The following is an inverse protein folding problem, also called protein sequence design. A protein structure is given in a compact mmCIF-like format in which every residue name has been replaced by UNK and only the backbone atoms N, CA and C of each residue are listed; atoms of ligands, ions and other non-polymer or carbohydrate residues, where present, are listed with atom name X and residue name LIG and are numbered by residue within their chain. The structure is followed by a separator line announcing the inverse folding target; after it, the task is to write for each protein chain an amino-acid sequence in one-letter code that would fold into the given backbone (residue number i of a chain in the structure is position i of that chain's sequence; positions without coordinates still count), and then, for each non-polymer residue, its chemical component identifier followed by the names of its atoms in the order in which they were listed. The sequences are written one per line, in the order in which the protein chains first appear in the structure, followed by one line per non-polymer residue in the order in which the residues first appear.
data_IF_499520427068
#
_entry.id   IF_499520427068
#
_cell.length_a   1.000
_cell.length_b   1.000
_cell.length_c   1.000
_cell.angle_alpha   90.00
_cell.angle_beta   90.00
_cell.angle_gamma   90.00
#
_symmetry.space_group_name_H-M   'P 1'
#
loop_
_entity.id
_entity.type
_entity.pdbx_description
1 polymer ?
#
# COMPACT_ATOMS: atom_id res chain seq x y z
N UNK A 1 89.19 -38.31 -17.26
CA UNK A 1 89.21 -37.14 -18.22
C UNK A 1 87.93 -36.63 -17.81
N UNK A 2 87.10 -35.41 -17.48
CA UNK A 2 86.22 -34.83 -17.39
C UNK A 2 85.51 -34.40 -18.71
N UNK A 3 84.09 -34.59 -18.63
CA UNK A 3 82.86 -33.53 -19.23
C UNK A 3 81.67 -33.12 -18.44
N UNK A 4 81.37 -32.44 -17.45
CA UNK A 4 80.47 -31.78 -17.25
C UNK A 4 79.09 -31.33 -18.64
N UNK A 5 78.21 -31.28 -18.00
CA UNK A 5 77.08 -30.61 -18.87
C UNK A 5 75.80 -30.26 -18.12
N UNK A 6 76.33 -28.94 -17.74
CA UNK A 6 75.08 -28.10 -16.99
C UNK A 6 73.63 -28.42 -18.29
N UNK A 7 72.88 -28.72 -17.73
CA UNK A 7 71.38 -28.70 -18.03
C UNK A 7 70.30 -27.66 -16.98
N UNK A 8 69.80 -26.62 -18.12
CA UNK A 8 69.50 -25.43 -17.38
C UNK A 8 68.03 -25.57 -17.28
N UNK A 9 67.61 -25.26 -16.28
CA UNK A 9 65.79 -25.73 -15.83
C UNK A 9 65.14 -24.28 -16.32
N UNK A 10 64.35 -24.71 -17.67
CA UNK A 10 63.65 -23.61 -18.12
C UNK A 10 61.92 -24.04 -18.16
N UNK A 11 61.39 -24.72 -17.51
CA UNK A 11 59.89 -25.37 -18.00
C UNK A 11 58.35 -25.37 -17.03
N UNK A 12 59.03 -24.68 -15.69
CA UNK A 12 58.57 -24.51 -14.60
C UNK A 12 57.46 -23.15 -14.59
N UNK A 13 58.07 -22.04 -15.41
CA UNK A 13 56.84 -20.98 -15.58
C UNK A 13 55.47 -20.89 -16.11
N UNK A 14 55.25 -21.77 -16.89
CA UNK A 14 54.29 -21.59 -18.24
C UNK A 14 53.12 -22.29 -17.35
N UNK A 15 52.85 -23.30 -16.78
CA UNK A 15 51.76 -23.89 -16.21
C UNK A 15 50.88 -22.88 -15.36
N UNK A 16 51.35 -22.24 -14.93
CA UNK A 16 50.52 -21.27 -13.34
C UNK A 16 49.94 -20.04 -13.93
N UNK A 17 50.18 -19.76 -15.10
CA UNK A 17 49.42 -18.29 -16.58
C UNK A 17 47.80 -19.02 -16.80
N UNK A 18 47.72 -20.53 -17.09
CA UNK A 18 46.81 -20.91 -17.66
C UNK A 18 45.63 -21.17 -16.78
N UNK A 19 46.00 -21.19 -15.53
CA UNK A 19 45.10 -21.19 -14.45
C UNK A 19 44.27 -20.09 -14.00
N UNK A 20 44.87 -18.63 -13.92
CA UNK A 20 44.45 -18.09 -13.36
C UNK A 20 43.35 -17.17 -14.55
N UNK A 21 43.94 -17.62 -15.95
CA UNK A 21 42.68 -17.30 -16.86
C UNK A 21 41.65 -18.19 -17.00
N UNK A 22 40.96 -19.00 -16.62
CA UNK A 22 39.95 -19.65 -16.27
C UNK A 22 39.32 -19.06 -15.28
N UNK A 23 39.99 -18.89 -14.08
CA UNK A 23 38.79 -18.05 -12.83
C UNK A 23 38.01 -16.75 -12.97
N UNK A 24 38.52 -16.24 -13.84
CA UNK A 24 38.07 -14.38 -14.26
C UNK A 24 37.15 -14.95 -14.97
N UNK A 25 36.61 -15.99 -15.97
CA UNK A 25 35.72 -16.16 -16.95
C UNK A 25 34.41 -16.80 -16.45
N UNK A 26 34.57 -17.33 -15.40
CA UNK A 26 33.19 -17.97 -14.43
C UNK A 26 32.59 -16.81 -14.02
N UNK A 27 33.31 -15.87 -13.49
CA UNK A 27 32.59 -14.63 -12.45
C UNK A 27 31.36 -13.72 -12.91
N UNK A 28 31.93 -13.46 -14.33
CA UNK A 28 30.61 -12.43 -15.21
C UNK A 28 29.67 -12.96 -15.44
N UNK A 29 29.56 -14.49 -15.66
CA UNK A 29 28.28 -14.66 -16.47
C UNK A 29 26.59 -15.22 -15.22
N UNK A 30 26.99 -14.36 -14.06
CA UNK A 30 25.57 -14.23 -13.30
C UNK A 30 25.28 -12.98 -13.35
N UNK A 31 24.41 -12.69 -14.83
CA UNK A 31 23.68 -11.65 -15.12
C UNK A 31 22.73 -12.13 -14.39
N UNK A 32 22.50 -10.96 -13.14
CA UNK A 32 21.06 -11.10 -12.62
C UNK A 32 20.16 -10.63 -13.69
N UNK A 33 19.24 -12.16 -14.09
CA UNK A 33 17.69 -11.74 -14.80
C UNK A 33 17.67 -11.09 -13.84
N UNK A 34 17.17 -9.46 -14.05
CA UNK A 34 16.13 -9.08 -13.70
C UNK A 34 14.49 -9.53 -14.37
N UNK A 35 14.38 -10.29 -13.34
CA UNK A 35 12.83 -10.75 -14.08
C UNK A 35 12.31 -9.56 -13.58
N UNK A 36 11.69 -8.77 -14.89
CA UNK A 36 10.96 -7.42 -15.26
C UNK A 36 9.65 -8.32 -14.16
N UNK A 37 9.33 -7.88 -13.25
CA UNK A 37 7.56 -8.22 -12.88
C UNK A 37 6.83 -7.45 -13.87
N UNK A 38 6.00 -8.15 -14.24
CA UNK A 38 5.20 -7.65 -15.18
C UNK A 38 3.79 -7.41 -14.27
N UNK A 39 3.64 -6.03 -13.85
CA UNK A 39 1.98 -5.89 -13.71
C UNK A 39 1.53 -4.50 -14.07
N UNK A 40 0.29 -4.39 -13.62
CA UNK A 40 -0.28 -2.98 -13.94
C UNK A 40 -0.12 -2.11 -12.91
N UNK A 41 0.53 -1.04 -12.88
CA UNK A 41 0.54 0.58 -11.80
C UNK A 41 -0.95 0.90 -11.77
N UNK A 42 -1.18 1.61 -10.62
CA UNK A 42 -2.31 2.26 -10.90
C UNK A 42 -1.80 3.13 -9.25
N UNK A 43 -1.93 4.45 -9.67
CA UNK A 43 -1.73 5.43 -9.25
C UNK A 43 -2.51 6.92 -8.96
N UNK A 44 -2.62 7.61 -8.01
CA UNK A 44 -3.06 7.38 -6.72
C UNK A 44 -3.79 6.15 -5.72
N UNK A 45 -3.41 5.08 -4.81
CA UNK A 45 -4.71 4.16 -3.99
C UNK A 45 -5.09 4.96 -2.97
N UNK A 46 -4.94 6.13 -3.24
CA UNK A 46 -6.64 6.96 -2.35
C UNK A 46 -6.33 8.25 -2.83
N UNK A 47 -7.65 8.79 -3.08
CA UNK A 47 -8.05 9.74 -3.45
C UNK A 47 -9.13 10.57 -2.71
N UNK A 48 -8.51 11.76 -2.03
CA UNK A 48 -9.78 12.95 -1.23
C UNK A 48 -10.13 13.74 -2.07
N UNK A 49 -11.39 14.07 -2.77
CA UNK A 49 -12.65 14.66 -3.04
C UNK A 49 -13.14 15.94 -2.02
N UNK A 50 -13.49 17.18 -2.20
CA UNK A 50 -14.31 17.55 -1.70
C UNK A 50 -15.71 17.89 -2.52
N UNK A 51 -16.71 17.96 -1.74
CA UNK A 51 -18.45 17.69 -2.75
C UNK A 51 -18.39 18.80 -3.51
N UNK A 52 -17.71 19.72 -3.38
CA UNK A 52 -18.22 20.99 -4.47
C UNK A 52 -16.27 21.73 -4.68
N UNK A 53 -16.27 22.68 -5.45
CA UNK A 53 -14.96 23.08 -6.00
C UNK A 53 -14.43 22.97 -6.56
N UNK A 54 -12.95 23.41 -6.38
CA UNK A 54 -11.64 22.33 -7.58
C UNK A 54 -11.13 21.23 -6.92
N UNK A 55 -11.71 20.99 -5.64
CA UNK A 55 -11.44 19.82 -5.00
C UNK A 55 -12.65 18.33 -5.52
N UNK A 56 -13.47 18.85 -6.26
CA UNK A 56 -14.53 17.77 -6.56
C UNK A 56 -14.14 16.83 -8.10
N UNK A 57 -12.85 17.17 -8.32
CA UNK A 57 -12.08 16.10 -9.35
C UNK A 57 -10.58 15.50 -9.04
N UNK A 58 -10.55 14.63 -9.32
CA UNK A 58 -9.16 13.98 -9.36
C UNK A 58 -8.32 13.39 -10.83
N UNK A 59 -7.03 13.13 -10.80
CA UNK A 59 -6.96 12.04 -12.22
C UNK A 59 -6.63 10.35 -11.45
N UNK A 60 -6.74 9.55 -11.71
CA UNK A 60 -6.25 8.20 -11.48
C UNK A 60 -5.54 7.79 -12.77
N UNK A 61 -4.30 7.51 -12.74
CA UNK A 61 -3.67 7.11 -14.16
C UNK A 61 -3.01 5.08 -13.53
N UNK A 62 -3.34 4.77 -14.90
CA UNK A 62 -2.90 2.97 -15.26
C UNK A 62 -1.87 3.24 -15.80
N UNK A 63 -0.99 2.45 -15.37
CA UNK A 63 0.30 2.63 -16.40
C UNK A 63 0.10 0.79 -16.74
N UNK A 64 0.42 0.47 -18.30
CA UNK A 64 0.39 -1.01 -18.71
C UNK A 64 2.22 -1.58 -18.75
N UNK A 65 2.51 -1.98 -17.70
CA UNK A 65 3.75 -2.99 -18.00
C UNK A 65 4.12 -4.02 -18.34
N UNK A 66 2.33 -4.96 -18.98
CA UNK A 66 3.06 -6.04 -19.56
C UNK A 66 3.17 -5.96 -21.28
N UNK A 67 3.48 -7.02 -21.74
CA UNK A 67 3.83 -6.88 -22.88
C UNK A 67 2.53 -7.38 -23.73
N UNK A 68 1.68 -7.27 -23.27
CA UNK A 68 0.49 -7.41 -24.64
C UNK A 68 -0.34 -6.52 -23.87
N UNK A 69 -1.84 -5.98 -25.06
CA UNK A 69 -2.59 -4.85 -24.43
C UNK A 69 -3.20 -5.15 -23.42
N UNK A 70 -3.69 -4.11 -22.43
CA UNK A 70 -4.28 -4.85 -21.49
C UNK A 70 -5.63 -3.69 -21.72
N UNK A 71 -6.87 -4.73 -21.34
CA UNK A 71 -8.40 -3.88 -21.42
C UNK A 71 -8.56 -3.84 -19.97
N UNK A 72 -9.19 -2.51 -19.92
CA UNK A 72 -9.51 -2.00 -18.37
C UNK A 72 -10.99 -1.21 -18.37
N UNK A 73 -11.96 -2.27 -17.50
CA UNK A 73 -13.01 -1.21 -17.34
C UNK A 73 -12.92 -0.95 -15.79
N UNK A 74 -13.67 0.19 -15.49
CA UNK A 74 -13.57 1.16 -14.12
C UNK A 74 -14.91 0.50 -13.49
N UNK A 75 -15.12 0.37 -12.33
CA UNK A 75 -16.10 -0.07 -11.30
C UNK A 75 -16.43 0.86 -10.16
N UNK A 76 -17.44 0.93 -10.07
CA UNK A 76 -18.03 2.07 -8.71
C UNK A 76 -18.74 1.29 -7.46
N UNK A 77 -18.07 1.19 -6.50
CA UNK A 77 -18.74 0.57 -5.78
C UNK A 77 -19.30 1.90 -4.23
N UNK A 78 -19.99 1.75 -3.45
CA UNK A 78 -20.57 2.84 -2.39
C UNK A 78 -19.36 1.87 -1.15
N UNK A 79 -19.08 2.28 0.01
CA UNK A 79 -18.39 1.34 1.23
C UNK A 79 -19.19 2.31 2.08
N UNK A 80 -19.26 0.76 3.17
CA UNK A 80 -19.44 1.39 4.82
C UNK A 80 -18.38 1.61 4.99
N UNK A 81 -18.58 2.57 5.98
CA UNK A 81 -17.04 2.71 7.19
C UNK A 81 -17.95 2.17 8.72
N UNK A 82 -16.89 1.61 9.69
CA UNK A 82 -17.80 0.97 10.48
C UNK A 82 -16.87 0.84 11.81
N UNK A 83 -17.23 0.30 13.02
CA UNK A 83 -16.04 0.08 14.13
C UNK A 83 -14.90 -0.63 13.67
N UNK A 84 -15.52 -1.57 12.52
CA UNK A 84 -14.54 -2.67 12.50
C UNK A 84 -13.68 -2.38 11.26
N UNK A 85 -13.94 -1.65 10.30
CA UNK A 85 -13.50 -1.56 9.07
C UNK A 85 -14.02 -1.07 8.37
N UNK A 86 -13.86 -1.48 7.00
CA UNK A 86 -14.53 -0.54 5.16
C UNK A 86 -14.84 -1.67 4.67
N UNK A 87 -15.95 -2.27 3.76
CA UNK A 87 -17.07 -2.88 3.48
C UNK A 87 -17.69 -2.35 2.66
N UNK A 88 -17.46 -3.36 1.12
CA UNK A 88 -18.19 -2.83 0.00
C UNK A 88 -19.85 -2.73 0.30
N UNK A 89 -20.62 -1.81 -0.07
CA UNK A 89 -21.93 -1.99 -0.07
C UNK A 89 -22.91 -2.88 -0.84
N UNK A 90 -22.05 -3.15 -2.22
CA UNK A 90 -22.68 -4.20 -3.26
C UNK A 90 -23.36 -2.74 -4.39
N UNK A 91 -23.27 -1.73 -4.11
CA UNK A 91 -24.16 -0.25 -4.86
C UNK A 91 -23.48 0.56 -5.25
N UNK A 92 -23.60 1.19 -6.44
CA UNK A 92 -23.22 2.29 -7.04
C UNK A 92 -24.34 3.45 -6.73
N UNK A 93 -24.08 4.74 -5.50
CA UNK A 93 -25.18 5.10 -5.59
C UNK A 93 -24.92 6.09 -6.97
N UNK A 94 -23.80 6.16 -7.78
CA UNK A 94 -24.54 7.25 -8.95
C UNK A 94 -23.32 8.58 -8.69
N UNK A 95 -22.92 8.83 -7.31
CA UNK A 95 -22.15 10.09 -6.91
C UNK A 95 -21.16 10.66 -7.36
N UNK A 96 -20.27 9.40 -8.32
CA UNK A 96 -18.98 9.05 -9.14
C UNK A 96 -19.14 8.67 -10.05
N UNK A 97 -18.68 10.04 -11.22
CA UNK A 97 -18.16 9.45 -12.85
C UNK A 97 -16.80 9.58 -12.98
N UNK A 98 -16.47 8.48 -13.09
CA UNK A 98 -14.93 8.12 -14.28
C UNK A 98 -15.27 7.91 -15.90
N UNK A 99 -14.46 9.05 -16.29
CA UNK A 99 -14.12 8.73 -17.44
C UNK A 99 -12.62 8.76 -18.09
N UNK A 100 -12.38 8.08 -19.20
CA UNK A 100 -13.14 6.86 -19.61
C UNK A 100 -13.33 6.02 -18.56
N UNK A 101 -14.99 4.95 -18.96
CA UNK A 101 -15.62 3.85 -17.87
C UNK A 101 -14.51 2.63 -18.55
N UNK A 102 -13.94 2.62 -19.67
CA UNK A 102 -13.29 1.81 -20.23
C UNK A 102 -12.32 2.07 -20.82
N UNK A 103 -10.68 1.37 -21.20
CA UNK A 103 -9.74 1.38 -22.63
C UNK A 103 -9.00 0.23 -22.58
N UNK A 104 -8.14 0.16 -23.58
CA UNK A 104 -7.37 -0.53 -24.21
C UNK A 104 -6.12 0.07 -24.19
N UNK A 105 -5.24 -0.03 -22.98
CA UNK A 105 -3.62 0.17 -22.90
C UNK A 105 -2.79 -0.33 -23.52
N UNK A 106 -2.44 -0.04 -24.24
CA UNK A 106 -0.87 -0.66 -24.95
C UNK A 106 0.14 -0.67 -24.21
N UNK A 107 0.87 -1.59 -24.24
CA UNK A 107 2.27 -1.50 -23.77
C UNK A 107 3.36 -0.63 -23.53
N UNK A 108 3.68 -0.62 -21.99
CA UNK A 108 4.19 0.33 -21.77
C UNK A 108 3.76 2.34 -21.94
N UNK A 109 2.45 1.59 -22.10
CA UNK A 109 1.67 3.12 -22.27
C UNK A 109 1.13 3.42 -20.97
N UNK A 110 0.79 4.82 -20.79
CA UNK A 110 -0.01 5.12 -19.07
C UNK A 110 -1.54 6.49 -19.97
N UNK A 111 -2.76 5.52 -19.23
CA UNK A 111 -3.92 5.53 -19.19
C UNK A 111 -4.09 6.83 -18.61
N UNK A 112 -4.99 7.91 -18.50
CA UNK A 112 -5.64 8.48 -17.32
C UNK A 112 -6.77 8.51 -17.37
N UNK A 113 -7.63 8.38 -16.13
CA UNK A 113 -8.65 8.82 -15.81
C UNK A 113 -8.91 9.40 -15.03
N UNK A 114 -10.45 10.50 -15.15
CA UNK A 114 -10.74 11.69 -14.28
C UNK A 114 -11.78 11.13 -13.27
N UNK A 115 -11.81 11.14 -12.65
CA UNK A 115 -13.01 11.03 -11.71
C UNK A 115 -13.53 12.27 -10.89
N UNK A 116 -14.69 12.46 -11.29
CA UNK A 116 -15.43 13.30 -10.45
C UNK A 116 -16.66 13.42 -9.64
N UNK A 117 -16.39 13.74 -8.96
CA UNK A 117 -17.67 13.76 -7.63
C UNK A 117 -19.37 14.59 -8.54
N UNK A 118 -20.08 14.12 -8.34
CA UNK A 118 -21.23 14.36 -9.24
C UNK A 118 -22.61 14.46 -8.14
N UNK A 119 -22.54 14.20 -7.00
CA UNK A 119 -23.89 14.10 -5.95
C UNK A 119 -24.01 15.47 -5.40
N UNK A 120 -24.14 15.45 -4.19
CA UNK A 120 -24.76 16.64 -3.18
C UNK A 120 -23.74 17.76 -3.10
N UNK A 121 -23.53 18.64 -3.65
CA UNK A 121 -22.49 19.62 -3.31
C UNK A 121 -22.42 20.39 -1.93
N UNK A 122 -23.99 20.09 -0.78
CA UNK A 122 -24.34 20.15 0.10
C UNK A 122 -23.85 19.48 1.16
N UNK A 123 -23.27 18.12 0.73
CA UNK A 123 -22.98 17.11 1.27
C UNK A 123 -22.66 17.22 3.02
N UNK A 124 -23.69 16.19 4.00
CA UNK A 124 -23.26 16.93 5.46
C UNK A 124 -21.96 16.31 6.08
N UNK A 125 -21.80 14.93 5.72
CA UNK A 125 -20.81 14.03 5.97
C UNK A 125 -20.25 13.39 4.70
N UNK A 126 -18.71 12.44 5.13
CA UNK A 126 -17.87 11.92 4.13
C UNK A 126 -18.23 10.97 3.75
N UNK A 127 -18.35 10.76 2.49
CA UNK A 127 -18.68 9.42 1.79
C UNK A 127 -17.48 8.20 1.31
N UNK A 128 -17.63 7.60 0.84
CA UNK A 128 -16.14 6.51 0.89
C UNK A 128 -16.98 5.54 -0.39
N UNK A 129 -15.68 5.25 -1.60
CA UNK A 129 -16.15 4.72 -2.76
C UNK A 129 -14.78 3.95 -2.82
N UNK A 130 -15.48 2.54 -3.50
CA UNK A 130 -14.14 2.28 -3.94
C UNK A 130 -14.26 2.29 -5.72
N UNK A 131 -12.99 2.38 -5.94
CA UNK A 131 -13.09 2.68 -7.80
C UNK A 131 -11.99 1.41 -8.03
N UNK A 132 -12.72 0.70 -9.01
CA UNK A 132 -12.01 -0.31 -9.34
C UNK A 132 -11.49 -0.70 -10.81
N UNK A 133 -9.85 -0.85 -10.76
CA UNK A 133 -9.20 -0.93 -12.22
C UNK A 133 -9.53 -2.53 -12.23
N UNK A 134 -10.73 -2.48 -13.22
CA UNK A 134 -10.75 -4.43 -13.42
C UNK A 134 -9.98 -4.52 -14.88
N UNK A 135 -8.93 -5.35 -15.30
CA UNK A 135 -9.18 -6.21 -15.83
C UNK A 135 -9.86 -7.23 -16.75
N UNK A 136 -9.96 -7.06 -17.62
CA UNK A 136 -11.13 -7.81 -18.83
C UNK A 136 -10.08 -8.70 -19.10
N UNK A 137 -10.92 -10.07 -19.30
CA UNK A 137 -10.50 -11.37 -19.91
C UNK A 137 -9.95 -11.14 -21.51
N UNK A 138 -9.28 -11.49 -21.72
CA UNK A 138 -8.74 -12.22 -23.01
C UNK A 138 -9.14 -13.19 -23.81
N UNK A 139 -9.56 -13.40 -25.14
CA UNK A 139 -10.16 -14.31 -25.73
C UNK A 139 -8.81 -14.93 -26.21
N UNK A 140 -8.16 -16.21 -25.45
CA UNK A 140 -6.99 -16.93 -26.10
C UNK A 140 -7.21 -17.74 -27.72
N UNK A 141 -5.99 -17.78 -28.01
CA UNK A 141 -6.09 -18.91 -29.47
C UNK A 141 -6.82 -19.87 -29.30
N UNK A 142 -7.47 -20.32 -30.21
CA UNK A 142 -8.31 -21.96 -30.00
C UNK A 142 -6.67 -22.73 -29.62
N UNK A 143 -6.74 -23.31 -28.83
CA UNK A 143 -6.21 -25.20 -28.48
C UNK A 143 -5.11 -24.21 -27.50
N UNK A 144 -5.29 -22.84 -26.93
CA UNK A 144 -4.31 -23.16 -25.64
C UNK A 144 -4.89 -22.76 -24.19
N UNK A 145 -4.93 -23.91 -23.51
CA UNK A 145 -5.56 -24.17 -21.92
C UNK A 145 -5.07 -23.32 -21.12
N UNK A 146 -4.66 -22.04 -21.27
CA UNK A 146 -3.65 -21.34 -19.91
C UNK A 146 -5.04 -20.86 -18.72
N UNK A 147 -4.23 -20.72 -17.99
CA UNK A 147 -4.78 -20.51 -16.60
C UNK A 147 -4.54 -19.35 -16.30
N UNK A 148 -5.74 -17.96 -16.59
CA UNK A 148 -5.77 -16.06 -17.08
C UNK A 148 -5.56 -16.14 -15.67
N UNK A 149 -5.23 -15.26 -14.90
CA UNK A 149 -4.67 -14.43 -13.74
C UNK A 149 -5.43 -12.72 -14.18
N UNK A 150 -6.69 -12.36 -13.63
CA UNK A 150 -6.91 -11.11 -13.59
C UNK A 150 -6.41 -10.56 -12.38
N UNK A 151 -6.25 -8.93 -12.79
CA UNK A 151 -6.20 -7.82 -11.76
C UNK A 151 -7.03 -7.29 -11.67
N UNK A 152 -7.50 -7.38 -10.39
CA UNK A 152 -8.10 -5.97 -10.19
C UNK A 152 -8.23 -5.27 -9.33
N UNK A 153 -7.28 -4.02 -9.07
CA UNK A 153 -6.85 -2.54 -8.45
C UNK A 153 -8.27 -1.85 -8.12
N UNK A 154 -8.03 -2.07 -6.63
CA UNK A 154 -9.15 -1.16 -5.80
C UNK A 154 -8.56 0.00 -5.47
N UNK A 155 -9.10 1.58 -5.72
CA UNK A 155 -8.74 2.91 -5.48
C UNK A 155 -9.92 3.35 -4.32
N UNK A 156 -8.94 3.74 -3.00
CA UNK A 156 -10.16 4.38 -2.14
C UNK A 156 -10.44 5.90 -2.47
N UNK A 157 -11.76 5.97 -2.66
CA UNK A 157 -12.07 7.35 -3.23
C UNK A 157 -12.98 7.88 -1.83
N UNK A 158 -12.43 9.04 -1.36
CA UNK A 158 -13.19 9.75 -0.12
C UNK A 158 -13.54 11.34 -0.04
N UNK A 159 -15.08 11.19 -0.46
CA UNK A 159 -15.29 12.48 -0.82
C UNK A 159 -15.80 13.04 0.97
N UNK A 160 -15.09 14.75 0.80
CA UNK A 160 -15.49 15.37 1.91
C UNK A 160 -16.18 16.63 2.07
N UNK A 161 -17.06 17.11 2.97
CA UNK A 161 -17.60 18.52 2.68
C UNK A 161 -16.86 19.47 2.91
N UNK A 162 -16.91 20.29 1.87
CA UNK A 162 -15.95 21.71 1.67
C UNK A 162 -15.82 22.82 2.76
N UNK A 163 -14.80 22.53 3.59
CA UNK A 163 -14.58 23.45 4.40
C UNK A 163 -14.36 22.66 5.89
N UNK A 164 -14.84 21.63 5.69
CA UNK A 164 -14.58 20.95 7.28
C UNK A 164 -13.40 20.09 7.12
N UNK A 165 -13.05 19.74 8.46
CA UNK A 165 -11.54 19.36 8.88
C UNK A 165 -11.70 18.10 9.73
N UNK A 166 -11.12 16.95 9.09
CA UNK A 166 -11.08 15.73 10.21
C UNK A 166 -10.42 16.36 11.99
N UNK A 167 -11.15 15.31 12.91
CA UNK A 167 -10.49 16.18 13.99
C UNK A 167 -10.41 14.62 14.89
N UNK A 168 -9.55 13.55 14.68
CA UNK A 168 -9.36 12.47 14.96
C UNK A 168 -8.67 12.40 16.53
N UNK A 169 -9.03 11.12 17.61
CA UNK A 169 -8.79 11.31 18.75
C UNK A 169 -8.99 9.44 19.03
N UNK A 170 -7.60 9.73 20.26
CA UNK A 170 -7.41 8.29 20.45
C UNK A 170 -8.39 8.35 21.87
N UNK A 171 -9.31 7.73 21.98
CA UNK A 171 -10.24 8.21 23.29
C UNK A 171 -10.03 6.48 23.89
N UNK A 172 -9.27 5.28 23.90
CA UNK A 172 -8.81 4.66 24.46
C UNK A 172 -8.18 3.46 23.85
N UNK A 173 -7.04 2.69 24.57
CA UNK A 173 -6.11 2.32 24.60
C UNK A 173 -5.94 1.36 25.34
N UNK A 174 -5.60 -0.64 24.70
CA UNK A 174 -5.55 -1.26 25.66
C UNK A 174 -5.11 -2.70 25.48
N UNK A 175 -4.11 -3.28 26.04
CA UNK A 175 -3.43 -4.75 25.76
C UNK A 175 -4.56 -5.39 25.24
N UNK A 176 -4.77 -5.75 23.50
CA UNK A 176 -5.50 -7.15 23.27
C UNK A 176 -4.76 -8.33 22.78
N UNK A 177 -5.34 -9.79 23.24
CA UNK A 177 -4.60 -10.82 22.18
C UNK A 177 -5.56 -11.15 21.25
N UNK A 178 -5.18 -11.29 20.29
CA UNK A 178 -5.59 -11.24 18.71
C UNK A 178 -5.63 -12.85 18.80
N UNK A 179 -6.35 -13.45 17.76
CA UNK A 179 -7.00 -15.04 17.70
C UNK A 179 -5.83 -16.17 17.36
N UNK A 180 -4.60 -15.65 16.95
CA UNK A 180 -3.37 -15.94 17.34
C UNK A 180 -2.14 -16.15 18.44
N UNK A 181 -3.07 -15.73 19.62
CA UNK A 181 -2.40 -15.36 20.17
C UNK A 181 -1.55 -14.46 20.97
N UNK A 182 -1.23 -13.09 19.66
CA UNK A 182 -0.18 -12.08 19.94
C UNK A 182 -1.06 -11.16 20.72
N UNK A 183 0.42 -10.44 21.59
CA UNK A 183 -0.27 -9.34 22.54
C UNK A 183 -0.07 -7.76 21.66
N UNK A 184 -1.10 -7.42 21.38
CA UNK A 184 -0.90 -6.55 20.63
C UNK A 184 -1.70 -5.15 21.29
N UNK A 185 -1.25 -3.87 20.82
CA UNK A 185 -2.30 -3.02 21.02
C UNK A 185 -3.43 -2.56 20.40
N UNK A 186 -4.67 -2.47 20.97
CA UNK A 186 -5.87 -2.11 20.57
C UNK A 186 -6.32 -0.67 20.79
N UNK A 187 -6.62 -0.11 20.13
CA UNK A 187 -7.02 1.38 20.07
C UNK A 187 -8.38 1.81 19.70
N UNK A 188 -8.99 2.64 20.16
CA UNK A 188 -10.02 3.38 19.93
C UNK A 188 -10.08 4.54 19.18
N UNK A 189 -10.56 4.97 18.57
CA UNK A 189 -10.01 5.82 18.09
C UNK A 189 -11.45 6.39 17.61
N UNK A 190 -11.70 7.85 17.54
CA UNK A 190 -12.93 8.62 17.80
C UNK A 190 -12.54 9.73 16.45
N UNK A 191 -13.81 10.14 15.74
CA UNK A 191 -13.57 11.33 14.72
C UNK A 191 -15.31 12.03 14.81
N UNK A 192 -15.26 12.99 15.77
CA UNK A 192 -16.47 13.69 16.26
C UNK A 192 -16.57 14.82 14.91
N UNK A 193 -16.04 14.75 14.18
CA UNK A 193 -16.21 15.56 12.75
C UNK A 193 -16.80 14.78 11.39
N UNK A 194 -17.36 15.91 10.64
CA UNK A 194 -17.56 15.56 9.57
C UNK A 194 -17.00 15.11 8.41
N UNK A 195 -15.66 15.40 8.81
CA UNK A 195 -15.11 14.88 7.70
C UNK A 195 -14.32 13.78 7.86
N UNK A 196 -13.89 12.76 7.03
CA UNK A 196 -13.34 11.48 7.23
C UNK A 196 -11.69 12.12 8.18
N UNK A 197 -11.17 11.05 8.46
CA UNK A 197 -9.53 11.19 9.07
C UNK A 197 -8.70 9.91 8.53
N UNK A 198 -7.43 10.26 8.31
CA UNK A 198 -6.75 9.02 8.31
C UNK A 198 -5.34 8.92 9.28
N UNK A 199 -5.59 7.90 9.73
CA UNK A 199 -4.24 7.88 10.70
C UNK A 199 -2.90 8.30 10.03
N UNK A 200 -2.52 7.71 8.85
CA UNK A 200 -1.48 7.78 8.22
C UNK A 200 -1.47 9.38 7.91
N UNK A 201 -2.10 10.44 8.22
CA UNK A 201 -2.11 11.94 8.46
C UNK A 201 -1.81 12.55 9.88
N UNK A 202 -1.00 11.79 10.20
CA UNK A 202 -0.06 12.26 11.99
C UNK A 202 0.82 11.22 12.34
N UNK A 203 1.24 11.04 13.45
CA UNK A 203 2.01 10.63 14.43
C UNK A 203 1.29 9.58 15.82
N UNK A 204 1.82 9.23 15.92
CA UNK A 204 0.64 7.87 16.24
C UNK A 204 2.06 7.32 17.60
N UNK A 205 1.91 7.48 18.89
CA UNK A 205 2.43 7.48 19.76
C UNK A 205 2.04 6.20 21.04
N UNK A 206 2.76 5.52 21.37
CA UNK A 206 1.90 4.64 22.21
C UNK A 206 2.65 4.08 22.89
N UNK A 207 3.03 3.98 24.62
CA UNK A 207 4.00 3.57 25.69
C UNK A 207 2.88 2.61 26.68
N UNK A 208 3.76 1.49 26.77
CA UNK A 208 3.39 0.38 27.44
C UNK A 208 4.04 0.36 28.63
N UNK A 209 3.11 0.39 29.69
CA UNK A 209 3.63 0.05 31.57
C UNK A 209 2.91 -1.00 31.97
N UNK A 210 3.86 -1.40 32.90
CA UNK A 210 3.93 -2.56 33.78
C UNK A 210 2.93 -2.58 34.90
N UNK A 211 2.63 -4.00 35.43
CA UNK A 211 1.61 -3.55 37.10
C UNK A 211 2.18 -2.60 37.96
N UNK A 212 3.49 -1.73 37.93
CA UNK A 212 4.03 -1.20 38.71
C UNK A 212 3.79 0.57 38.20
N UNK A 213 3.17 0.51 36.83
CA UNK A 213 3.55 1.95 36.50
C UNK A 213 4.57 2.42 35.29
N UNK A 214 5.67 1.12 35.56
CA UNK A 214 7.12 1.70 34.81
C UNK A 214 6.74 1.16 33.02
N UNK A 215 7.31 1.96 32.65
CA UNK A 215 7.33 1.97 31.05
C UNK A 215 8.75 0.79 30.64
N UNK A 216 7.75 -0.06 29.75
CA UNK A 216 8.29 -1.44 29.21
C UNK A 216 8.83 -1.30 27.81
N UNK A 217 7.69 -0.83 27.35
CA UNK A 217 7.78 -0.16 26.05
C UNK A 217 7.38 1.28 25.47
N UNK A 218 8.32 1.94 24.58
CA UNK A 218 7.75 3.31 23.99
C UNK A 218 7.55 3.01 22.36
N UNK A 219 6.81 3.84 21.38
CA UNK A 219 6.78 3.40 19.65
C UNK A 219 6.27 4.33 19.44
N UNK A 220 6.79 5.29 18.44
CA UNK A 220 6.14 6.36 17.91
C UNK A 220 6.24 5.72 16.13
N UNK A 221 5.01 6.03 15.76
CA UNK A 221 5.16 5.80 14.57
C UNK A 221 4.22 6.82 13.75
N UNK A 222 5.42 7.37 12.57
CA UNK A 222 5.24 8.31 11.75
C UNK A 222 4.25 7.89 10.71
N UNK A 223 3.39 9.10 9.89
CA UNK A 223 2.48 8.68 8.56
C UNK A 223 2.66 7.43 7.94
N UNK A 224 3.59 7.31 7.15
CA UNK A 224 4.38 6.32 6.15
C UNK A 224 4.72 5.01 7.50
N UNK A 225 4.50 4.90 8.38
CA UNK A 225 5.13 3.59 9.36
C UNK A 225 3.54 3.08 9.31
N UNK A 226 2.83 4.09 10.13
CA UNK A 226 1.29 3.63 10.43
C UNK A 226 0.59 3.29 8.88
N UNK A 227 1.14 3.89 7.73
CA UNK A 227 0.92 3.46 6.39
C UNK A 227 1.31 2.01 6.33
N UNK A 228 2.45 1.44 6.75
CA UNK A 228 3.01 0.12 6.46
C UNK A 228 2.76 -1.18 7.43
N UNK A 229 1.99 -0.76 8.56
CA UNK A 229 1.95 -1.01 9.53
C UNK A 229 0.47 -1.44 9.90
N UNK A 230 -0.54 -0.85 9.48
CA UNK A 230 -2.07 -0.51 9.53
C UNK A 230 -2.54 -0.56 8.43
N UNK A 231 -1.85 0.02 7.97
CA UNK A 231 -2.64 0.72 6.37
C UNK A 231 -3.10 2.34 6.53
N UNK A 232 -3.97 2.72 5.94
CA UNK A 232 -4.32 4.32 6.07
C UNK A 232 -5.07 4.48 7.50
N UNK A 233 -5.42 3.59 7.81
CA UNK A 233 -6.41 3.92 9.16
C UNK A 233 -7.09 5.40 9.08
N UNK A 234 -8.36 5.09 8.28
CA UNK A 234 -9.46 5.56 7.64
C UNK A 234 -10.55 5.64 8.98
N UNK A 235 -10.69 6.73 9.58
CA UNK A 235 -12.04 6.18 10.14
C UNK A 235 -12.94 7.80 9.44
N UNK A 236 -14.08 6.75 9.70
CA UNK A 236 -15.70 7.87 9.08
C UNK A 236 -15.51 9.07 10.01
N UNK A 237 -16.80 9.90 9.59
CA UNK A 237 -17.33 11.51 9.55
C UNK A 237 -18.29 10.67 10.80
N UNK A 238 -18.15 11.18 11.90
CA UNK A 238 -19.01 10.85 12.95
C UNK A 238 -19.00 9.51 13.45
N UNK A 239 -17.80 8.97 13.27
CA UNK A 239 -17.71 7.44 13.44
C UNK A 239 -16.47 7.39 14.49
N UNK A 240 -16.20 6.46 15.49
CA UNK A 240 -15.60 5.43 16.50
C UNK A 240 -15.17 4.10 15.21
N UNK A 241 -14.18 3.50 15.15
CA UNK A 241 -13.52 2.59 15.02
C UNK A 241 -12.43 2.21 15.96
N UNK A 242 -12.11 0.45 15.86
CA UNK A 242 -11.45 -0.20 16.69
C UNK A 242 -10.34 -0.37 15.78
N UNK A 243 -8.76 -0.38 16.43
CA UNK A 243 -7.37 -0.36 15.38
C UNK A 243 -6.81 -1.41 16.05
N UNK A 244 -6.48 -2.14 15.65
CA UNK A 244 -5.20 -3.18 16.28
C UNK A 244 -3.64 -2.72 15.55
N UNK A 245 -3.10 -2.19 16.32
CA UNK A 245 -1.33 -1.93 16.07
C UNK A 245 -0.34 -2.92 16.05
N UNK A 246 -0.05 -4.05 15.24
CA UNK A 246 1.11 -5.26 15.65
C UNK A 246 2.20 -4.94 15.72
N UNK A 247 2.21 -4.22 16.97
CA UNK A 247 3.52 -4.35 18.03
C UNK A 247 3.63 -5.41 19.00
N UNK A 248 3.91 -6.32 19.23
CA UNK A 248 4.16 -7.01 19.95
C UNK A 248 4.58 -6.13 21.19
N UNK A 249 3.89 -6.70 22.01
CA UNK A 249 3.39 -6.38 23.47
C UNK A 249 4.52 -7.35 24.80
N UNK A 250 5.45 -6.68 25.31
CA UNK A 250 6.32 -7.53 26.51
C UNK A 250 5.25 -8.27 27.26
N UNK A 251 5.39 -9.32 27.94
CA UNK A 251 4.56 -10.32 28.88
C UNK A 251 4.04 -9.48 29.64
N UNK A 252 5.21 -8.65 30.52
CA UNK A 252 5.60 -7.55 31.70
C UNK A 252 4.01 -6.38 31.28
N UNK A 253 3.80 -6.36 29.73
CA UNK A 253 3.27 -4.84 29.65
C UNK A 253 1.63 -5.30 29.63
N UNK A 254 0.94 -4.85 30.94
CA UNK A 254 -0.03 -4.46 31.14
C UNK A 254 -0.93 -3.64 30.91
N UNK A 255 -0.65 -2.31 30.57
CA UNK A 255 -1.25 -1.52 30.15
C UNK A 255 -0.76 -0.78 28.74
N UNK A 256 -1.95 -0.04 28.13
CA UNK A 256 -1.15 0.85 26.74
C UNK A 256 -1.64 2.31 27.11
N UNK A 257 -0.73 3.46 26.62
CA UNK A 257 -1.00 4.80 26.61
C UNK A 257 -0.89 4.83 25.21
N UNK A 258 -1.91 5.54 24.88
CA UNK A 258 -2.12 6.05 23.16
C UNK A 258 -2.23 7.54 22.71
N UNK A 259 -1.39 7.83 22.37
CA UNK A 259 -1.44 9.42 21.74
C UNK A 259 -1.93 10.27 20.18
N UNK A 260 -2.54 10.32 19.22
CA UNK A 260 -2.68 10.89 17.65
C UNK A 260 -2.17 12.08 17.61
N UNK A 261 -1.43 12.40 17.26
CA UNK A 261 -1.11 13.79 17.01
C UNK A 261 -1.12 13.70 15.05
N UNK A 262 -1.89 14.86 14.58
CA UNK A 262 -2.48 15.04 13.37
C UNK A 262 -0.68 16.01 12.88
N UNK A 263 -0.57 15.53 11.42
CA UNK A 263 0.22 16.42 10.82
C UNK A 263 -0.36 17.78 10.34
N UNK A 264 0.42 18.76 11.29
CA UNK A 264 -0.42 20.06 10.61
C UNK A 264 0.13 20.29 8.88
N UNK A 265 -1.25 20.03 8.04
CA UNK A 265 -1.31 20.16 6.82
C UNK A 265 -0.18 21.39 6.60
N UNK A 266 0.14 21.73 5.53
CA UNK A 266 0.59 22.40 4.95
C UNK A 266 -0.14 23.21 3.88
#
# INVERSE_FOLDING_TARGET
MSSLTHRTGASRVISNLRRWAIGIGGAAAVVVAATAVWAMTVQPVVIDLTASGRGSNSVLTVENTFAAPLPVEIRIEDLKVDETGVSGAGTDGGDLVVFPPQSLIQPGQTQSFRIQYVGDPDLQRSRHYYVTVAQLPVQLPEGESAIQILYNFQVLVSVAPTGVRPALEVTGAEVATTEDGRRQARLTVTNPSRAHGYLANGRLRLIVKNARGDEVLRRTLSGPEIQQTIGFGLVGAEQTRQVFVPIEIPAEGTSVEARFTPDNGR
#
